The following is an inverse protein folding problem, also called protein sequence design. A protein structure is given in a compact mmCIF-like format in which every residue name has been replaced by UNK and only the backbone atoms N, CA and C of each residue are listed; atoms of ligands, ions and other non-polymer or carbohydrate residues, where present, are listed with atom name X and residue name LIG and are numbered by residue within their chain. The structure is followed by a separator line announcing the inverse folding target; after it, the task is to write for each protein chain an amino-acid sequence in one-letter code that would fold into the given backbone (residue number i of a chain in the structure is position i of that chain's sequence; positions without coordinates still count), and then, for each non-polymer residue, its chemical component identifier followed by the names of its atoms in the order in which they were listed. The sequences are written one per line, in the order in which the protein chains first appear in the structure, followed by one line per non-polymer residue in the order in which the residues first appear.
data_IF_917025488644
#
_entry.id   IF_917025488644
#
_cell.length_a   1.000
_cell.length_b   1.000
_cell.length_c   1.000
_cell.angle_alpha   90.00
_cell.angle_beta   90.00
_cell.angle_gamma   90.00
#
_symmetry.space_group_name_H-M   'P 1'
#
loop_
_entity.id
_entity.type
_entity.pdbx_description
1 polymer ?
#
# COMPACT_ATOMS: atom_id res chain seq x y z
N UNK A 1 39.10 17.08 33.74
CA UNK A 1 38.24 17.99 32.75
C UNK A 1 37.47 19.15 32.74
N UNK A 2 38.47 19.93 31.95
CA UNK A 2 38.26 21.50 31.99
C UNK A 2 36.59 21.75 31.74
N UNK A 3 36.32 23.04 32.08
CA UNK A 3 34.95 23.52 32.48
C UNK A 3 34.69 23.76 30.81
N UNK A 4 35.53 24.05 29.67
CA UNK A 4 35.69 24.35 28.68
C UNK A 4 35.30 23.29 27.79
N UNK A 5 36.23 22.33 28.07
CA UNK A 5 35.88 21.22 27.13
C UNK A 5 34.61 20.61 27.59
N UNK A 6 33.98 20.49 28.54
CA UNK A 6 32.55 20.05 29.18
C UNK A 6 31.95 20.95 28.09
N UNK A 7 31.73 22.03 28.09
CA UNK A 7 30.68 22.71 27.06
C UNK A 7 30.57 22.46 25.30
N UNK A 8 31.93 22.33 24.96
CA UNK A 8 32.21 21.85 23.67
C UNK A 8 31.75 20.27 23.75
N UNK A 9 31.94 19.43 24.56
CA UNK A 9 31.58 18.15 24.21
C UNK A 9 29.76 18.18 24.49
N UNK A 10 28.95 18.73 24.94
CA UNK A 10 27.38 18.99 25.18
C UNK A 10 27.00 19.93 24.52
N UNK A 11 27.55 20.86 23.55
CA UNK A 11 27.44 21.62 22.27
C UNK A 11 27.14 20.51 21.52
N UNK A 12 28.11 20.09 20.92
CA UNK A 12 28.28 18.98 20.09
C UNK A 12 27.50 17.80 20.15
N UNK A 13 27.42 16.99 20.54
CA UNK A 13 26.68 16.36 21.19
C UNK A 13 24.70 16.79 21.54
N UNK A 14 24.32 18.28 21.59
CA UNK A 14 23.26 18.32 21.20
C UNK A 14 22.94 18.68 19.76
N UNK A 15 23.87 18.94 19.08
CA UNK A 15 23.67 19.20 17.31
C UNK A 15 23.66 17.73 16.39
N UNK A 16 24.40 16.75 17.20
CA UNK A 16 24.16 15.44 16.98
C UNK A 16 22.85 15.06 17.23
N UNK A 17 22.53 14.72 18.23
CA UNK A 17 20.98 14.63 18.80
C UNK A 17 19.98 14.95 17.93
N UNK A 18 19.71 16.61 17.70
CA UNK A 18 19.24 17.45 16.51
C UNK A 18 19.24 16.49 15.53
N UNK A 19 20.32 16.85 14.53
CA UNK A 19 20.49 16.51 13.52
C UNK A 19 19.69 14.56 12.80
N UNK A 20 20.31 13.91 14.10
CA UNK A 20 19.59 12.44 14.25
C UNK A 20 18.10 12.41 14.16
N UNK A 21 17.39 13.49 15.55
CA UNK A 21 16.15 13.56 15.44
C UNK A 21 15.51 14.23 13.63
N UNK A 22 15.91 15.12 13.24
CA UNK A 22 15.24 15.87 12.14
C UNK A 22 15.31 14.80 10.95
N UNK A 23 16.36 13.99 10.72
CA UNK A 23 16.38 13.24 9.73
C UNK A 23 15.31 12.19 9.96
N UNK A 24 15.08 11.36 11.03
CA UNK A 24 14.08 10.80 11.81
C UNK A 24 12.50 11.36 11.38
N UNK A 25 12.39 12.79 11.39
CA UNK A 25 11.14 13.72 11.27
C UNK A 25 11.03 13.82 9.90
N UNK A 26 12.14 13.72 8.54
CA UNK A 26 11.91 14.05 7.26
C UNK A 26 11.36 12.71 7.12
N UNK A 27 12.29 11.51 7.46
CA UNK A 27 12.03 10.07 6.66
C UNK A 27 10.32 9.72 6.87
N UNK A 28 9.81 10.39 7.99
CA UNK A 28 8.64 10.00 8.81
C UNK A 28 7.32 10.76 7.80
N UNK A 29 7.80 11.90 7.33
CA UNK A 29 7.25 12.86 6.50
C UNK A 29 7.11 12.00 5.12
N UNK A 30 8.12 11.82 4.41
CA UNK A 30 8.23 11.21 2.86
C UNK A 30 7.34 10.16 2.99
N UNK A 31 7.61 9.22 4.05
CA UNK A 31 7.00 7.81 4.49
C UNK A 31 5.68 8.13 4.44
N UNK A 32 4.98 9.23 5.23
CA UNK A 32 3.36 9.68 5.14
C UNK A 32 3.09 10.14 3.96
N UNK A 33 3.53 10.69 3.09
CA UNK A 33 3.48 11.43 1.47
C UNK A 33 3.32 10.27 0.41
N UNK A 34 4.24 9.32 0.65
CA UNK A 34 4.39 8.41 -0.01
C UNK A 34 3.32 7.23 0.36
N UNK A 35 2.66 7.11 1.38
CA UNK A 35 1.15 6.66 1.45
C UNK A 35 0.05 6.90 1.04
N UNK A 36 0.40 8.52 1.24
CA UNK A 36 -1.43 9.33 1.04
C UNK A 36 -1.15 9.10 -0.48
N UNK A 37 -0.39 9.52 -1.20
CA UNK A 37 0.23 9.37 -2.76
C UNK A 37 -0.55 8.38 -3.03
N UNK A 38 0.35 7.21 -3.05
CA UNK A 38 -0.29 5.74 -2.83
C UNK A 38 -1.85 5.25 -2.99
N UNK A 39 -2.65 5.93 -1.62
CA UNK A 39 -3.74 5.67 -1.44
C UNK A 39 -4.59 6.15 -2.40
N UNK A 40 -4.19 7.17 -2.86
CA UNK A 40 -4.79 7.91 -3.89
C UNK A 40 -4.93 7.33 -5.39
N UNK A 41 -3.65 7.28 -5.63
CA UNK A 41 -3.72 6.11 -6.98
C UNK A 41 -4.60 5.03 -6.89
N UNK A 42 -4.70 4.49 -5.76
CA UNK A 42 -5.45 3.50 -5.78
C UNK A 42 -6.73 3.64 -5.66
N UNK A 43 -7.17 4.76 -4.89
CA UNK A 43 -8.14 5.76 -5.01
C UNK A 43 -8.96 5.80 -6.39
N UNK A 44 -8.33 6.58 -7.10
CA UNK A 44 -8.47 6.70 -8.80
C UNK A 44 -8.74 5.81 -9.29
N UNK A 45 -7.55 4.56 -9.26
CA UNK A 45 -8.35 3.15 -10.25
C UNK A 45 -9.80 2.23 -9.48
N UNK A 46 -9.60 2.52 -8.12
CA UNK A 46 -11.10 2.38 -7.41
C UNK A 46 -12.34 2.92 -8.40
N UNK A 47 -12.24 4.29 -8.43
CA UNK A 47 -13.23 5.37 -9.04
C UNK A 47 -13.38 4.28 -10.59
N UNK A 48 -12.27 4.10 -11.43
CA UNK A 48 -12.35 3.40 -12.98
C UNK A 48 -13.01 2.13 -12.20
N UNK A 49 -12.86 1.58 -11.61
CA UNK A 49 -13.37 -0.38 -11.20
C UNK A 49 -15.21 0.41 -10.94
N UNK A 50 -15.66 1.35 -10.30
CA UNK A 50 -16.87 1.82 -10.27
C UNK A 50 -17.58 2.22 -11.80
N UNK A 51 -16.93 2.96 -12.28
CA UNK A 51 -17.34 3.22 -13.29
C UNK A 51 -17.47 2.26 -14.25
N UNK A 52 -16.39 1.72 -14.56
CA UNK A 52 -16.51 0.24 -15.10
C UNK A 52 -17.90 -0.49 -15.15
N UNK A 53 -17.73 -0.77 -13.61
CA UNK A 53 -19.25 -1.79 -13.50
C UNK A 53 -20.59 -0.75 -13.38
N UNK A 54 -20.25 0.53 -13.46
CA UNK A 54 -21.73 1.14 -13.78
C UNK A 54 -22.12 0.96 -15.43
N UNK A 55 -21.21 0.75 -15.95
CA UNK A 55 -21.60 0.77 -17.73
C UNK A 55 -21.50 -0.54 -18.12
N UNK A 56 -20.68 -1.96 -17.37
CA UNK A 56 -20.77 -3.59 -18.26
C UNK A 56 -20.72 -4.21 -17.15
N UNK A 57 -21.58 -4.07 -15.68
CA UNK A 57 -21.97 -4.73 -15.02
C UNK A 57 -21.05 -5.79 -14.65
N UNK A 58 -19.69 -5.49 -14.62
CA UNK A 58 -18.92 -6.98 -14.94
C UNK A 58 -17.30 -5.94 -14.09
N UNK A 59 -16.53 -6.88 -13.46
CA UNK A 59 -15.32 -6.59 -12.71
C UNK A 59 -14.25 -6.13 -14.10
N UNK A 60 -13.70 -5.16 -14.32
CA UNK A 60 -12.33 -4.71 -15.29
C UNK A 60 -11.50 -5.32 -15.58
N UNK A 61 -10.82 -6.00 -16.42
CA UNK A 61 -9.87 -6.74 -16.90
C UNK A 61 -8.45 -6.08 -16.02
N UNK A 62 -7.42 -6.91 -15.50
CA UNK A 62 -6.64 -6.16 -15.09
C UNK A 62 -5.74 -5.64 -15.85
N UNK A 63 -5.08 -5.68 -17.37
CA UNK A 63 -5.34 -4.86 -18.09
C UNK A 63 -5.52 -3.28 -18.24
N UNK A 64 -7.06 -3.05 -18.37
CA UNK A 64 -7.79 -1.53 -18.27
C UNK A 64 -7.34 -1.04 -17.08
N UNK A 65 -7.26 -1.58 -15.73
CA UNK A 65 -6.68 -0.52 -14.56
C UNK A 65 -5.24 -0.40 -14.76
N UNK A 66 -4.34 -1.74 -15.32
CA UNK A 66 -2.83 -1.07 -15.58
C UNK A 66 -2.76 0.16 -16.93
N UNK A 67 -3.76 0.04 -17.75
CA UNK A 67 -3.49 0.94 -18.66
C UNK A 67 -3.95 2.44 -18.05
N UNK A 68 -4.73 2.83 -17.58
CA UNK A 68 -5.65 3.56 -16.62
C UNK A 68 -4.69 3.88 -15.37
N UNK A 69 -3.69 3.02 -15.14
CA UNK A 69 -2.21 3.93 -14.70
C UNK A 69 -0.80 4.50 -14.87
N UNK A 70 -1.20 4.55 -16.57
CA UNK A 70 -0.25 5.34 -17.35
C UNK A 70 -0.61 6.74 -17.47
N UNK A 71 -2.38 7.10 -17.31
CA UNK A 71 -2.33 8.47 -17.25
C UNK A 71 -2.46 8.88 -16.22
N UNK A 72 -2.17 8.57 -14.89
CA UNK A 72 -1.54 9.20 -14.15
C UNK A 72 -0.27 9.00 -13.42
N UNK A 73 0.66 9.96 -13.23
CA UNK A 73 2.13 9.79 -13.15
C UNK A 73 2.67 8.89 -11.86
N UNK A 74 2.38 7.40 -11.74
CA UNK A 74 1.97 6.95 -10.56
C UNK A 74 3.29 6.04 -10.19
N UNK A 75 4.15 6.33 -10.11
CA UNK A 75 5.97 5.85 -9.57
C UNK A 75 5.59 5.08 -8.39
N UNK A 76 4.61 6.03 -7.43
CA UNK A 76 4.95 5.16 -5.89
C UNK A 76 3.59 4.20 -5.54
N UNK A 77 2.84 3.73 -6.28
CA UNK A 77 1.78 2.79 -5.96
C UNK A 77 2.41 1.50 -6.40
N UNK A 78 3.31 1.39 -7.18
CA UNK A 78 4.63 0.15 -7.74
C UNK A 78 3.21 -0.71 -8.09
N UNK A 79 3.75 -2.21 -8.17
CA UNK A 79 3.03 -3.15 -8.34
C UNK A 79 2.14 -3.35 -7.81
N UNK A 80 0.76 -3.95 -8.05
CA UNK A 80 -0.59 -4.57 -7.27
C UNK A 80 -0.97 -6.38 -7.79
N UNK A 81 -1.40 -6.78 -6.79
CA UNK A 81 -2.14 -7.99 -7.15
C UNK A 81 -3.38 -7.32 -7.37
N UNK A 82 -4.40 -8.54 -8.49
CA UNK A 82 -5.58 -8.02 -8.67
C UNK A 82 -6.19 -9.95 -8.68
N UNK A 83 -7.43 -9.42 -8.09
CA UNK A 83 -7.98 -10.78 -8.01
C UNK A 83 -9.27 -11.03 -8.15
N UNK A 84 -9.52 -10.00 -9.34
CA UNK A 84 -10.59 -10.25 -9.73
C UNK A 84 -10.92 -11.80 -10.36
N UNK A 85 -10.08 -12.53 -11.18
CA UNK A 85 -10.23 -14.13 -11.52
C UNK A 85 -11.01 -14.82 -11.02
N UNK A 86 -10.40 -14.90 -9.49
CA UNK A 86 -10.64 -15.48 -8.03
C UNK A 86 -12.21 -15.54 -7.43
N UNK A 87 -12.50 -14.07 -8.06
CA UNK A 87 -14.26 -13.56 -7.27
C UNK A 87 -15.17 -14.38 -7.72
N UNK A 88 -15.83 -15.02 -6.78
CA UNK A 88 -17.01 -15.55 -7.22
C UNK A 88 -18.33 -14.60 -7.64
N UNK A 89 -19.14 -15.05 -8.81
CA UNK A 89 -20.09 -14.04 -8.92
C UNK A 89 -20.92 -13.74 -8.19
N UNK A 90 -21.54 -12.67 -7.53
CA UNK A 90 -22.32 -12.04 -6.75
C UNK A 90 -21.52 -12.08 -5.08
N UNK A 91 -20.43 -12.27 -4.85
CA UNK A 91 -18.75 -11.98 -3.89
C UNK A 91 -19.83 -10.36 -3.28
N UNK A 92 -19.59 -10.50 -1.87
CA UNK A 92 -19.65 -9.20 -1.17
C UNK A 92 -18.63 -8.25 -1.74
N UNK A 93 -19.26 -6.43 -1.49
CA UNK A 93 -18.54 -5.28 -1.85
C UNK A 93 -17.88 -5.38 -1.11
N UNK A 94 -17.25 -5.98 0.03
CA UNK A 94 -16.19 -6.16 0.79
C UNK A 94 -15.05 -6.72 0.36
N UNK A 95 -15.10 -7.50 -0.26
CA UNK A 95 -14.47 -8.38 -0.93
C UNK A 95 -13.21 -7.53 -1.38
N UNK A 96 -12.08 -8.42 -1.48
CA UNK A 96 -10.89 -7.53 -2.12
C UNK A 96 -10.39 -8.28 -2.84
N UNK A 97 -10.24 -6.73 -3.85
CA UNK A 97 -10.40 -6.98 -5.36
C UNK A 97 -9.05 -6.96 -6.02
N UNK A 98 -8.11 -6.07 -5.02
CA UNK A 98 -6.65 -5.60 -5.57
C UNK A 98 -6.35 -4.91 -4.13
N UNK A 99 -4.69 -5.55 -4.12
CA UNK A 99 -3.89 -4.83 -3.04
C UNK A 99 -2.88 -4.66 -3.55
N UNK A 100 -1.65 -3.66 -2.65
CA UNK A 100 -0.29 -3.65 -2.85
C UNK A 100 0.21 -3.78 -1.56
N UNK A 101 1.50 -4.32 -1.19
CA UNK A 101 2.22 -4.19 0.02
C UNK A 101 3.32 -3.42 -0.18
N UNK A 102 3.12 -2.17 1.44
CA UNK A 102 3.98 -1.43 1.50
C UNK A 102 4.72 -1.58 3.09
N UNK A 103 6.34 -1.23 2.59
CA UNK A 103 7.08 -1.10 3.91
C UNK A 103 7.75 0.02 3.94
N UNK A 104 6.69 0.85 5.41
CA UNK A 104 6.89 2.23 5.40
C UNK A 104 7.88 2.17 6.64
N UNK A 105 8.94 2.95 7.01
CA UNK A 105 9.78 3.21 8.30
C UNK A 105 9.28 3.34 9.71
N UNK A 106 9.71 3.03 10.50
CA UNK A 106 9.36 3.79 11.91
C UNK A 106 8.20 3.72 12.19
N UNK A 107 6.74 4.98 12.44
CA UNK A 107 5.39 5.18 12.65
C UNK A 107 4.65 4.40 11.90
N UNK A 108 4.82 4.16 10.53
CA UNK A 108 3.87 4.21 9.53
C UNK A 108 3.89 2.56 9.75
N UNK A 109 4.81 1.76 9.84
CA UNK A 109 4.95 0.74 9.68
C UNK A 109 4.69 0.05 8.46
N UNK A 110 4.38 -1.60 8.57
CA UNK A 110 4.35 -2.76 7.05
C UNK A 110 2.62 -2.29 6.92
N UNK A 111 1.83 -2.40 5.69
CA UNK A 111 0.92 -2.67 5.59
C UNK A 111 0.79 -2.83 4.28
N UNK A 112 -0.94 -2.95 4.06
CA UNK A 112 -1.22 -2.80 2.81
C UNK A 112 -2.13 -1.89 1.88
N UNK A 113 -2.11 -1.26 0.81
CA UNK A 113 -3.14 -0.70 0.26
C UNK A 113 -4.34 -1.98 -0.60
N UNK A 114 -5.31 -1.85 0.36
CA UNK A 114 -6.55 -2.61 -0.38
C UNK A 114 -7.83 -1.87 -0.95
N UNK A 115 -7.98 -2.36 -2.19
CA UNK A 115 -8.47 -1.85 -2.64
C UNK A 115 -10.29 -3.29 -3.08
N UNK A 116 -11.19 -2.51 -2.37
CA UNK A 116 -12.54 -3.43 -2.52
C UNK A 116 -13.12 -3.70 -3.53
N UNK A 117 -13.97 -4.47 -3.94
CA UNK A 117 -14.93 -4.60 -4.96
C UNK A 117 -15.92 -3.63 -5.17
N UNK A 118 -16.01 -2.64 -4.65
CA UNK A 118 -17.34 -1.56 -4.50
C UNK A 118 -16.00 -0.08 -4.97
N UNK A 119 -14.89 -0.61 -5.07
CA UNK A 119 -14.09 0.55 -5.27
C UNK A 119 -13.68 1.24 -4.42
N UNK A 120 -14.00 1.19 -3.04
CA UNK A 120 -13.04 1.55 -1.43
C UNK A 120 -12.09 1.18 -1.46
N UNK A 121 -11.14 2.16 -1.35
CA UNK A 121 -10.05 1.58 -0.94
C UNK A 121 -9.48 2.06 0.53
N UNK A 122 -8.47 1.22 1.19
CA UNK A 122 -8.51 1.72 2.59
C UNK A 122 -6.46 1.15 2.39
N UNK A 123 -5.88 2.15 3.78
CA UNK A 123 -4.99 1.25 4.44
C UNK A 123 -4.91 0.22 5.56
N UNK A 124 -4.79 -0.80 5.19
CA UNK A 124 -5.08 -1.73 6.19
C UNK A 124 -3.23 -2.76 6.78
N UNK A 125 -3.47 -3.17 8.11
CA UNK A 125 -2.61 -3.71 8.59
C UNK A 125 -2.29 -4.85 8.57
N UNK A 126 -1.03 -5.34 8.52
CA UNK A 126 -0.40 -7.02 7.57
C UNK A 126 -1.49 -7.80 8.42
N UNK A 127 -1.26 -7.95 9.40
CA UNK A 127 -2.12 -8.46 10.26
C UNK A 127 -3.62 -8.84 10.14
N UNK A 128 -4.17 -7.92 9.95
CA UNK A 128 -6.08 -7.79 9.58
C UNK A 128 -6.26 -8.18 8.11
N UNK A 129 -4.81 -7.28 7.35
CA UNK A 129 -5.15 -8.02 6.17
C UNK A 129 -4.93 -9.54 5.58
N UNK A 130 -4.15 -10.44 6.57
CA UNK A 130 -3.80 -11.61 6.29
C UNK A 130 -5.09 -12.76 7.03
N UNK A 131 -5.81 -12.35 8.10
CA UNK A 131 -6.77 -12.57 8.58
C UNK A 131 -8.47 -12.71 7.41
N UNK A 132 -8.45 -11.33 6.74
CA UNK A 132 -9.33 -11.06 6.08
C UNK A 132 -9.11 -12.06 4.75
N UNK A 133 -7.76 -11.61 4.07
CA UNK A 133 -7.22 -12.32 3.09
C UNK A 133 -7.81 -13.71 2.81
N UNK A 134 -6.86 -14.48 4.09
CA UNK A 134 -7.11 -15.94 4.14
C UNK A 134 -9.35 -16.43 4.73
N UNK A 135 -9.48 -15.81 4.66
CA UNK A 135 -11.08 -16.07 4.95
C UNK A 135 -11.85 -15.65 3.73
N UNK A 136 -11.17 -14.82 2.84
CA UNK A 136 -11.62 -14.96 1.15
C UNK A 136 -10.74 -15.46 0.00
N UNK A 137 -9.78 -16.21 0.52
CA UNK A 137 -8.86 -16.92 -0.38
C UNK A 137 -9.58 -18.33 -0.75
N UNK A 138 -10.08 -18.61 -2.22
CA UNK A 138 -10.18 -19.65 -2.85
C UNK A 138 -9.18 -21.16 -2.12
N UNK A 139 -9.07 -22.58 -2.31
CA UNK A 139 -7.94 -23.20 -2.14
C UNK A 139 -7.22 -23.32 -3.56
N UNK A 140 -8.19 -22.90 -4.72
CA UNK A 140 -7.02 -22.90 -6.31
C UNK A 140 -6.64 -21.65 -5.91
N UNK A 141 -6.56 -20.55 -5.57
CA UNK A 141 -6.49 -19.37 -5.50
C UNK A 141 -4.43 -19.35 -4.83
N UNK A 142 -4.89 -20.33 -3.20
CA UNK A 142 -3.53 -20.29 -2.82
C UNK A 142 -2.65 -21.27 -3.28
N UNK A 143 -2.81 -22.17 -4.03
CA UNK A 143 -2.26 -23.04 -4.63
C UNK A 143 -1.59 -22.35 -5.74
N UNK A 144 -1.95 -21.32 -6.40
CA UNK A 144 -1.13 -20.41 -7.80
C UNK A 144 -0.39 -19.72 -7.42
N UNK A 145 -1.06 -19.16 -6.18
CA UNK A 145 0.15 -17.94 -5.22
C UNK A 145 1.32 -18.41 -4.93
N UNK A 146 1.30 -19.54 -4.44
CA UNK A 146 2.03 -20.23 -3.67
C UNK A 146 3.42 -21.32 -4.67
N UNK A 147 2.94 -21.47 -5.52
CA UNK A 147 3.98 -22.46 -6.69
C UNK A 147 4.84 -21.39 -6.86
N UNK A 148 5.86 -21.25 -7.05
CA UNK A 148 7.18 -20.27 -7.40
C UNK A 148 6.74 -20.31 -8.88
N UNK A 149 6.47 -19.24 -9.20
CA UNK A 149 6.89 -18.48 -10.80
C UNK A 149 8.18 -19.41 -11.17
N UNK A 150 8.01 -20.49 -11.98
CA UNK A 150 8.86 -20.85 -12.35
C UNK A 150 9.16 -20.32 -13.91
N UNK A 151 10.33 -20.16 -13.71
CA UNK A 151 11.63 -19.21 -14.66
C UNK A 151 12.11 -20.56 -15.82
#
# INVERSE_FOLDING_TARGET
MNQRQKSTIVRSVVVILSTLAFVVVMLNVRDYVNRAEAVRTMEYLGEKVRQYRATYNSTPPKSYLTGQRTEFRDARLGDFEYRAPWIEFGASPDTILAYTRKNYQFIIGRGYIVMRLDGSVEWMGSTEFNELLSRQQTQAEIEILQKPKGF
#
